data_IF_149007437674
#
_entry.id   IF_149007437674
#
_cell.length_a   1.000
_cell.length_b   1.000
_cell.length_c   1.000
_cell.angle_alpha   90.00
_cell.angle_beta   90.00
_cell.angle_gamma   90.00
#
_symmetry.space_group_name_H-M   'P 1'
#
loop_
_entity.id
_entity.type
_entity.pdbx_description
1 polymer ?
#
# COMPACT_ATOMS: atom_id res chain seq x y z
N UNK A 1 -17.86 -13.55 11.82
CA UNK A 1 -16.72 -13.08 11.15
C UNK A 1 -16.84 -11.47 10.66
N UNK A 2 -15.79 -11.15 10.22
CA UNK A 2 -15.00 -10.18 10.06
C UNK A 2 -15.61 -9.74 8.58
N UNK A 3 -16.25 -8.95 8.70
CA UNK A 3 -16.78 -8.15 6.91
C UNK A 3 -15.82 -7.93 5.89
N UNK A 4 -15.48 -8.34 5.07
CA UNK A 4 -14.46 -7.92 4.29
C UNK A 4 -15.33 -7.01 3.53
N UNK A 5 -14.45 -5.59 3.23
CA UNK A 5 -14.62 -4.07 2.77
C UNK A 5 -13.67 -4.24 1.09
N UNK A 6 -14.06 -4.33 -0.17
CA UNK A 6 -12.82 -4.04 -1.00
C UNK A 6 -12.76 -2.79 -1.66
N UNK A 7 -11.87 -1.83 -1.75
CA UNK A 7 -11.86 -0.51 -1.83
C UNK A 7 -11.33 -0.40 -3.38
N UNK A 8 -11.69 0.30 -4.05
CA UNK A 8 -11.53 0.62 -5.44
C UNK A 8 -11.37 1.74 -6.07
N UNK A 9 -10.25 1.80 -6.93
CA UNK A 9 -10.03 3.24 -7.35
C UNK A 9 -10.55 3.17 -8.65
N UNK A 10 -10.46 4.87 -9.24
CA UNK A 10 -11.22 5.22 -10.24
C UNK A 10 -10.17 4.35 -11.24
N UNK A 11 -8.79 4.12 -11.57
CA UNK A 11 -8.19 3.10 -12.35
C UNK A 11 -7.58 2.01 -11.23
N UNK A 12 -7.42 1.12 -12.35
CA UNK A 12 -6.03 -0.18 -12.00
C UNK A 12 -5.09 0.55 -12.45
N UNK A 13 -3.85 -0.38 -12.10
CA UNK A 13 -2.57 -0.40 -12.02
C UNK A 13 -1.97 0.28 -13.78
N UNK A 14 -2.78 -0.76 -14.98
CA UNK A 14 -2.28 -0.73 -16.32
C UNK A 14 -3.00 0.86 -16.84
N UNK A 15 -4.08 0.92 -16.85
CA UNK A 15 -5.26 2.20 -17.08
C UNK A 15 -4.43 3.52 -16.20
N UNK A 16 -3.85 3.51 -14.91
CA UNK A 16 -3.07 4.65 -14.36
C UNK A 16 -1.75 4.94 -14.67
N UNK A 17 -1.09 3.93 -15.33
CA UNK A 17 0.08 3.76 -15.73
C UNK A 17 -0.13 4.89 -17.08
N UNK A 18 -0.84 4.28 -18.08
CA UNK A 18 -1.42 4.51 -19.51
C UNK A 18 -1.96 6.32 -19.13
N UNK A 19 -2.66 6.65 -18.52
CA UNK A 19 -3.42 7.40 -17.62
C UNK A 19 -2.15 9.13 -17.40
N UNK A 20 -1.18 8.32 -16.65
CA UNK A 20 0.40 9.38 -16.49
C UNK A 20 1.04 9.15 -17.95
N UNK A 21 0.95 8.39 -18.09
CA UNK A 21 1.88 8.43 -19.84
C UNK A 21 3.36 7.55 -18.96
N UNK A 22 3.67 7.28 -18.00
CA UNK A 22 4.69 6.44 -17.47
C UNK A 22 4.20 5.41 -16.39
N UNK A 23 4.99 4.39 -16.16
CA UNK A 23 4.89 3.82 -14.93
C UNK A 23 5.27 4.38 -13.92
N UNK A 24 4.75 3.86 -12.18
CA UNK A 24 5.72 4.53 -10.99
C UNK A 24 7.14 4.56 -11.29
N UNK A 25 7.79 5.14 -10.47
CA UNK A 25 8.95 4.90 -9.59
C UNK A 25 9.24 4.98 -8.06
N UNK A 26 10.47 4.48 -8.01
CA UNK A 26 10.86 4.94 -6.60
C UNK A 26 10.70 6.21 -6.70
N UNK A 27 10.66 7.75 -7.07
CA UNK A 27 10.53 8.84 -6.61
C UNK A 27 8.99 9.23 -6.96
N UNK A 28 8.94 8.79 -8.13
CA UNK A 28 7.14 8.91 -8.34
C UNK A 28 5.86 7.92 -8.30
N UNK A 29 5.63 7.40 -6.74
CA UNK A 29 5.04 6.82 -6.34
C UNK A 29 3.46 6.57 -6.42
N UNK A 30 3.15 7.35 -7.49
CA UNK A 30 1.60 7.79 -7.27
C UNK A 30 0.64 6.23 -7.59
N UNK A 31 0.85 5.44 -8.05
CA UNK A 31 0.42 4.22 -7.51
C UNK A 31 0.04 3.50 -5.81
N UNK A 32 1.07 4.24 -5.13
CA UNK A 32 0.26 4.69 -3.82
C UNK A 32 -0.68 5.53 -3.57
N UNK A 33 -0.53 6.40 -4.22
CA UNK A 33 -1.36 7.70 -3.71
C UNK A 33 -2.99 7.05 -4.25
N UNK A 34 -3.18 7.05 -6.11
CA UNK A 34 -4.45 6.74 -6.59
C UNK A 34 -4.61 5.27 -6.43
N UNK A 35 -3.76 4.73 -6.20
CA UNK A 35 -4.80 3.19 -5.94
C UNK A 35 -4.64 2.63 -4.55
N UNK A 36 -4.40 3.33 -3.50
CA UNK A 36 -4.26 2.74 -1.92
C UNK A 36 -4.58 4.21 -1.27
N UNK A 37 -4.35 4.93 -1.44
CA UNK A 37 -4.49 6.18 -0.27
C UNK A 37 -5.71 7.03 -0.72
N UNK A 38 -5.82 7.35 -1.64
CA UNK A 38 -7.37 7.83 -2.10
C UNK A 38 -8.49 7.36 -2.18
N UNK A 39 -8.81 6.30 -2.40
CA UNK A 39 -9.83 5.24 -1.79
C UNK A 39 -9.43 4.77 -0.09
N UNK A 40 -8.88 4.71 0.79
CA UNK A 40 -8.79 5.01 1.65
C UNK A 40 -9.50 5.75 2.31
N UNK A 41 -8.60 7.35 2.32
CA UNK A 41 -9.40 8.82 2.56
C UNK A 41 -10.93 8.64 2.17
N UNK A 42 -11.51 8.33 1.18
CA UNK A 42 -12.87 8.21 0.89
C UNK A 42 -13.52 7.21 1.37
N UNK A 43 -12.73 6.13 2.23
CA UNK A 43 -14.01 5.14 2.93
C UNK A 43 -13.33 5.76 4.27
N UNK A 44 -12.62 6.15 4.89
CA UNK A 44 -12.79 7.04 5.87
C UNK A 44 -14.30 8.41 6.25
N UNK A 45 -13.63 9.23 5.01
CA UNK A 45 -14.55 9.98 5.20
C UNK A 45 -16.02 9.69 5.13
N UNK A 46 -16.18 8.64 4.70
CA UNK A 46 -17.66 7.84 4.65
C UNK A 46 -18.12 7.42 5.92
N UNK A 47 -17.39 6.77 6.66
CA UNK A 47 -17.67 7.00 8.18
C UNK A 47 -17.86 8.40 8.96
N UNK A 48 -19.04 8.23 9.47
CA UNK A 48 -19.57 9.21 10.07
C UNK A 48 -19.66 8.96 11.60
N UNK A 49 -18.34 8.34 12.16
CA UNK A 49 -17.82 8.32 13.32
C UNK A 49 -16.53 8.15 13.25
N UNK A 50 -15.52 8.35 14.25
CA UNK A 50 -14.91 7.76 14.79
C UNK A 50 -14.36 6.52 14.53
N UNK A 51 -13.04 6.34 14.16
CA UNK A 51 -12.54 5.04 13.94
C UNK A 51 -11.20 4.78 14.28
N UNK A 52 -10.53 3.16 14.60
CA UNK A 52 -9.24 2.64 15.26
C UNK A 52 -9.02 2.16 13.51
N UNK A 53 -7.53 2.48 12.79
CA UNK A 53 -7.29 1.97 11.91
C UNK A 53 -6.19 0.84 12.15
N UNK A 54 -5.97 -0.29 12.37
CA UNK A 54 -5.49 -1.35 12.40
C UNK A 54 -4.54 -1.81 11.28
N UNK A 55 -3.24 -1.37 11.10
CA UNK A 55 -1.79 -1.61 10.16
C UNK A 55 -1.68 -2.52 10.45
N UNK A 56 -0.85 -3.65 9.49
CA UNK A 56 0.21 -4.69 9.37
C UNK A 56 1.48 -4.01 9.19
N UNK A 57 1.92 -2.99 9.64
CA UNK A 57 2.89 -2.85 8.80
C UNK A 57 4.22 -2.79 10.15
N UNK A 58 5.47 -3.50 9.51
CA UNK A 58 6.52 -3.45 10.21
C UNK A 58 7.94 -2.47 9.82
N UNK A 59 7.93 -1.68 11.01
CA UNK A 59 9.24 -1.43 10.95
C UNK A 59 10.67 -1.95 10.19
N UNK A 60 11.17 -3.57 10.30
CA UNK A 60 12.19 -3.98 9.64
C UNK A 60 11.73 -4.18 7.96
N UNK A 61 10.55 -3.18 7.30
CA UNK A 61 10.33 -3.41 5.98
C UNK A 61 10.93 -2.47 5.24
N UNK A 62 11.38 -1.14 6.18
CA UNK A 62 11.89 -0.33 4.75
C UNK A 62 12.13 0.83 5.92
N UNK A 63 13.39 1.66 5.79
CA UNK A 63 13.64 2.84 6.16
C UNK A 63 12.60 3.54 6.48
N UNK A 64 11.92 3.84 5.50
CA UNK A 64 10.47 4.83 5.66
C UNK A 64 9.83 4.45 6.53
N UNK A 65 9.55 2.85 6.77
CA UNK A 65 8.66 2.34 7.66
C UNK A 65 9.32 2.73 9.24
N UNK A 66 10.64 2.34 9.38
CA UNK A 66 11.04 2.13 10.37
C UNK A 66 10.95 3.62 11.14
N UNK A 67 10.78 4.96 10.61
CA UNK A 67 10.73 5.95 10.42
C UNK A 67 9.35 6.64 11.32
N UNK A 68 8.13 5.58 10.99
CA UNK A 68 7.00 5.56 11.41
C UNK A 68 6.73 5.70 12.95
N UNK A 69 5.69 5.89 13.50
CA UNK A 69 4.81 6.09 14.75
C UNK A 69 4.24 4.79 14.95
N UNK A 70 4.61 4.29 16.59
CA UNK A 70 3.85 2.96 16.92
C UNK A 70 1.92 3.16 16.55
N UNK A 71 1.86 4.51 17.06
CA UNK A 71 0.90 5.11 17.20
C UNK A 71 0.54 6.11 16.89
N UNK A 72 -0.23 6.58 15.83
CA UNK A 72 -0.51 8.51 15.32
C UNK A 72 -1.98 8.80 15.28
N UNK A 73 -2.38 9.78 14.51
CA UNK A 73 -3.80 10.17 13.81
C UNK A 73 -3.55 9.87 12.32
N UNK A 74 -4.01 9.02 11.74
CA UNK A 74 -4.18 8.89 10.54
C UNK A 74 -3.96 10.22 9.46
N UNK A 75 -4.68 11.55 9.63
CA UNK A 75 -4.25 12.43 8.95
C UNK A 75 -3.15 13.45 9.59
N UNK A 76 -2.69 12.45 10.42
CA UNK A 76 -0.91 13.99 10.93
C UNK A 76 -0.29 14.07 9.58
N UNK A 77 0.02 12.97 8.70
CA UNK A 77 0.74 13.70 7.71
C UNK A 77 -0.11 14.24 6.74
N UNK A 78 -1.19 14.06 6.71
CA UNK A 78 -1.95 14.81 5.91
C UNK A 78 -1.90 16.64 5.50
N UNK A 79 -1.89 17.40 6.75
CA UNK A 79 -1.84 17.97 7.27
C UNK A 79 -0.38 18.39 7.01
N UNK A 80 0.83 18.12 7.51
CA UNK A 80 2.29 18.21 6.68
C UNK A 80 2.33 18.30 5.82
N UNK A 81 3.37 19.74 5.62
CA UNK A 81 4.46 19.57 4.41
C UNK A 81 5.15 18.45 3.99
N UNK A 82 5.12 17.92 2.51
CA UNK A 82 6.33 17.13 2.56
C UNK A 82 7.76 17.93 2.62
N UNK A 83 8.70 17.39 1.89
CA UNK A 83 9.70 17.87 1.62
C UNK A 83 10.19 18.80 0.25
N UNK A 84 8.83 19.44 -0.64
CA UNK A 84 9.24 20.34 -1.37
C UNK A 84 7.86 21.25 -0.57
N UNK A 85 7.71 21.01 0.21
CA UNK A 85 6.91 22.19 1.40
C UNK A 85 5.01 21.98 0.78
N UNK A 86 5.22 21.21 0.28
CA UNK A 86 3.47 21.01 -0.08
C UNK A 86 2.76 20.08 0.57
N UNK A 87 1.48 20.33 0.84
CA UNK A 87 0.46 19.36 1.68
C UNK A 87 0.00 18.62 0.85
N UNK A 88 -0.68 17.64 1.38
CA UNK A 88 -2.02 16.71 0.39
C UNK A 88 -2.99 17.85 -0.14
N UNK A 89 -3.61 17.50 -0.46
CA UNK A 89 -4.65 18.40 -1.20
C UNK A 89 -6.04 17.48 -1.33
N UNK A 90 -5.64 16.40 -1.92
CA UNK A 90 -7.44 15.47 -2.22
C UNK A 90 -8.21 15.68 -0.87
N UNK A 91 -9.65 16.19 -1.42
CA UNK A 91 -10.30 16.18 -1.01
C UNK A 91 -10.04 17.23 0.53
N UNK A 92 -9.39 18.26 0.30
CA UNK A 92 -8.54 19.00 1.79
C UNK A 92 -10.05 19.77 2.79
N UNK A 93 -10.86 20.02 1.71
CA UNK A 93 -12.12 20.64 2.64
C UNK A 93 -12.55 19.37 3.47
N UNK A 94 -13.12 18.35 2.90
CA UNK A 94 -14.06 17.39 3.30
C UNK A 94 -13.34 16.96 4.77
N UNK A 95 -11.83 16.50 4.57
CA UNK A 95 -10.60 16.36 5.54
C UNK A 95 -10.91 16.86 6.58
N UNK A 96 -10.73 18.20 6.42
CA UNK A 96 -10.61 19.05 7.34
C UNK A 96 -12.06 19.24 8.56
N UNK A 97 -13.50 19.11 7.79
CA UNK A 97 -14.77 19.25 7.79
C UNK A 97 -14.91 17.66 8.91
N UNK A 98 -14.35 16.63 8.32
CA UNK A 98 -14.56 15.47 9.07
C UNK A 98 -13.63 15.50 10.47
N UNK A 99 -12.30 16.04 9.81
CA UNK A 99 -11.47 16.00 11.95
C UNK A 99 -12.28 16.79 12.71
N UNK A 100 -12.71 17.90 12.18
CA UNK A 100 -13.47 19.00 13.52
C UNK A 100 -14.41 17.83 14.22
N UNK A 101 -15.24 17.08 13.53
CA UNK A 101 -16.13 15.91 14.45
C UNK A 101 -16.24 14.67 15.17
N UNK A 102 -14.70 14.15 14.40
CA UNK A 102 -14.56 12.70 14.49
C UNK A 102 -12.91 12.26 14.43
N UNK A 103 -12.29 11.58 14.81
CA UNK A 103 -10.65 10.95 15.12
C UNK A 103 -10.82 9.68 14.48
N UNK A 104 -9.94 10.00 13.83
CA UNK A 104 -9.36 8.15 13.33
C UNK A 104 -7.62 7.92 13.74
N UNK A 105 -7.46 6.73 14.53
CA UNK A 105 -6.48 7.00 15.04
C UNK A 105 -6.01 5.76 14.46
N UNK A 106 -4.70 5.68 14.17
CA UNK A 106 -3.28 4.50 13.24
C UNK A 106 -3.05 3.71 14.65
N UNK A 107 -3.48 2.16 14.70
CA UNK A 107 -2.66 1.26 15.55
C UNK A 107 -1.50 0.46 14.93
N UNK A 108 -0.57 0.34 14.86
CA UNK A 108 0.52 -0.94 14.65
C UNK A 108 0.79 -1.94 15.28
N UNK A 109 0.19 -2.90 15.63
CA UNK A 109 0.81 -4.15 16.72
C UNK A 109 1.88 -4.77 16.35
N UNK A 110 1.94 -4.88 15.32
CA UNK A 110 2.99 -5.78 14.88
C UNK A 110 4.24 -4.87 14.09
N UNK A 111 4.34 -3.80 14.29
CA UNK A 111 5.59 -3.05 14.39
C UNK A 111 6.60 -3.02 14.30
N UNK A 112 6.92 -3.96 15.25
CA UNK A 112 8.75 -3.75 16.22
C UNK A 112 8.61 -5.22 16.04
N UNK A 113 7.89 -6.41 15.39
CA UNK A 113 7.89 -7.76 15.07
C UNK A 113 8.63 -7.57 13.84
N UNK A 114 9.94 -8.75 13.61
CA UNK A 114 10.17 -9.75 12.40
C UNK A 114 9.36 -10.17 11.52
N UNK A 115 9.99 -10.54 10.63
CA UNK A 115 8.99 -11.52 9.80
C UNK A 115 8.79 -12.61 10.14
N UNK A 116 9.73 -13.33 10.62
CA UNK A 116 9.46 -14.78 11.11
C UNK A 116 8.47 -14.92 12.19
N UNK A 117 8.46 -14.15 12.92
CA UNK A 117 7.69 -13.71 14.28
C UNK A 117 6.26 -13.48 14.02
N UNK A 118 5.65 -12.99 12.65
CA UNK A 118 4.87 -12.59 11.84
C UNK A 118 4.12 -13.59 11.44
N UNK A 119 5.31 -14.99 10.63
CA UNK A 119 4.84 -15.89 10.45
C UNK A 119 4.62 -17.27 11.13
N UNK A 120 5.25 -16.96 12.22
CA UNK A 120 5.01 -18.14 13.38
C UNK A 120 3.82 -18.24 13.99
N UNK A 121 3.76 -16.40 13.97
CA UNK A 121 2.17 -16.28 14.41
C UNK A 121 0.98 -16.51 13.50
N UNK A 122 1.13 -16.51 12.81
CA UNK A 122 0.23 -17.09 11.24
C UNK A 122 -0.50 -18.58 11.43
N UNK A 123 1.11 -19.20 11.99
CA UNK A 123 0.88 -21.04 12.16
C UNK A 123 0.51 -21.04 13.01
N UNK A 124 0.83 -20.84 14.47
CA UNK A 124 0.38 -20.96 15.81
C UNK A 124 -1.46 -20.79 15.72
N UNK A 125 -2.05 -19.60 15.07
CA UNK A 125 -3.19 -19.65 14.82
C UNK A 125 -3.89 -20.49 13.16
N UNK A 126 -2.95 -21.40 13.26
CA UNK A 126 -3.78 -22.52 12.45
C UNK A 126 -3.82 -21.46 11.15
N UNK A 127 -3.60 -20.50 10.85
CA UNK A 127 -3.62 -19.52 9.08
C UNK A 127 -2.52 -20.04 8.24
N UNK A 128 -2.51 -19.89 7.31
CA UNK A 128 -1.05 -20.25 6.10
C UNK A 128 -0.96 -18.82 5.85
N UNK A 129 0.21 -18.42 5.64
CA UNK A 129 1.02 -16.95 5.58
C UNK A 129 0.68 -17.42 3.61
N UNK A 130 0.81 -15.94 2.90
CA UNK A 130 0.81 -15.61 1.81
C UNK A 130 2.04 -17.01 0.83
N UNK A 131 1.02 -17.64 0.00
CA UNK A 131 1.73 -18.31 -0.79
C UNK A 131 2.91 -17.78 -1.51
N UNK A 132 3.28 -16.58 -1.71
CA UNK A 132 4.93 -16.43 -2.85
C UNK A 132 5.40 -16.39 -1.54
N UNK A 133 5.64 -16.25 -0.49
CA UNK A 133 6.39 -16.71 0.86
C UNK A 133 7.18 -17.88 0.15
N UNK A 134 6.53 -19.25 0.31
CA UNK A 134 6.47 -20.29 -0.20
C UNK A 134 7.44 -20.57 -1.43
N UNK A 135 6.97 -19.64 -2.19
CA UNK A 135 7.84 -19.53 -3.72
C UNK A 135 9.24 -18.68 -3.63
N UNK A 136 9.65 -17.93 -2.49
CA UNK A 136 10.84 -17.60 -2.25
C UNK A 136 10.42 -15.50 -2.51
N UNK A 137 9.65 -15.61 -2.43
CA UNK A 137 9.51 -13.71 -2.27
C UNK A 137 9.84 -13.80 -0.90
N UNK A 138 10.77 -13.10 -0.73
CA UNK A 138 11.25 -11.57 0.80
C UNK A 138 10.20 -10.93 1.29
N UNK A 139 9.35 -10.74 0.53
CA UNK A 139 8.30 -9.54 0.92
C UNK A 139 7.15 -9.08 0.39
N UNK A 140 6.25 -9.55 0.56
CA UNK A 140 4.73 -9.66 0.11
C UNK A 140 3.94 -8.51 0.30
N UNK A 141 3.23 -7.85 -1.13
CA UNK A 141 2.57 -6.82 -1.16
C UNK A 141 1.85 -6.70 -2.27
N UNK A 142 2.29 -5.44 -2.81
CA UNK A 142 0.90 -5.74 -4.38
C UNK A 142 1.93 -6.58 -5.23
N UNK A 143 0.88 -7.77 -6.13
CA UNK A 143 2.08 -8.46 -6.85
C UNK A 143 1.43 -8.55 -8.39
N UNK A 144 2.05 -7.77 -9.21
CA UNK A 144 3.59 -7.90 -9.18
C UNK A 144 4.38 -6.42 -8.54
N UNK A 145 5.02 -6.02 -7.95
CA UNK A 145 5.24 -4.94 -7.17
C UNK A 145 6.48 -3.66 -8.22
N UNK A 146 6.51 -2.69 -8.77
CA UNK A 146 7.25 -1.71 -9.37
C UNK A 146 9.18 -2.16 -8.13
N UNK A 147 8.53 -2.33 -7.28
CA UNK A 147 9.80 -1.78 -6.27
C UNK A 147 10.25 -3.41 -6.20
N UNK A 148 9.94 -4.48 -6.46
CA UNK A 148 10.50 -6.00 -6.63
C UNK A 148 12.35 -5.83 -6.59
N UNK A 149 12.41 -6.88 -6.42
CA UNK A 149 13.79 -6.63 -6.23
C UNK A 149 14.19 -7.71 -7.51
N UNK A 150 15.44 -7.92 -8.22
CA UNK A 150 15.97 -8.11 -9.80
C UNK A 150 15.42 -10.46 -9.62
N UNK A 151 15.87 -10.85 -7.92
CA UNK A 151 15.20 -11.93 -8.28
C UNK A 151 13.97 -12.41 -7.63
N UNK A 152 12.85 -11.17 -7.50
CA UNK A 152 11.66 -11.36 -7.38
C UNK A 152 10.81 -11.45 -9.12
N UNK A 153 11.67 -10.90 -9.80
CA UNK A 153 11.32 -10.61 -11.32
C UNK A 153 11.96 -11.78 -12.17
N UNK A 154 12.79 -12.33 -11.78
CA UNK A 154 13.22 -13.74 -12.20
C UNK A 154 12.32 -15.12 -11.97
N UNK A 155 11.62 -15.16 -10.38
CA UNK A 155 10.58 -16.31 -9.79
C UNK A 155 9.18 -15.62 -10.88
N UNK A 156 9.13 -14.31 -10.73
CA UNK A 156 7.75 -14.13 -11.81
C UNK A 156 8.34 -14.61 -13.24
N UNK A 157 9.02 -14.38 -13.42
CA UNK A 157 9.19 -14.89 -15.20
C UNK A 157 9.40 -16.33 -15.05
N UNK A 158 10.15 -17.11 -14.43
CA UNK A 158 10.10 -18.80 -13.68
C UNK A 158 8.44 -19.06 -13.88
N UNK A 159 7.72 -18.59 -12.74
CA UNK A 159 6.67 -19.47 -11.94
C UNK A 159 5.45 -18.67 -12.53
N UNK A 160 5.40 -17.87 -13.15
CA UNK A 160 4.24 -16.82 -13.68
C UNK A 160 4.48 -16.22 -15.24
N UNK A 161 4.88 -17.28 -15.99
CA UNK A 161 4.97 -16.36 -17.63
C UNK A 161 3.84 -15.75 -18.32
N UNK A 162 2.43 -15.63 -17.67
CA UNK A 162 1.04 -15.45 -18.33
C UNK A 162 1.39 -13.95 -17.36
N UNK A 163 1.83 -13.97 -16.26
CA UNK A 163 1.94 -12.35 -15.66
C UNK A 163 3.41 -11.51 -16.20
N UNK A 164 4.53 -11.95 -16.49
CA UNK A 164 5.21 -11.62 -17.44
C UNK A 164 5.14 -11.07 -18.73
N UNK A 165 3.77 -11.93 -19.47
CA UNK A 165 4.12 -11.32 -20.50
C UNK A 165 2.88 -10.16 -20.41
N UNK A 166 1.73 -9.95 -19.75
CA UNK A 166 0.97 -8.89 -18.66
C UNK A 166 1.98 -7.42 -18.39
N UNK A 167 3.30 -8.01 -18.07
CA UNK A 167 3.63 -6.22 -17.64
C UNK A 167 4.21 -6.23 -18.93
N UNK A 168 4.78 -7.07 -19.63
CA UNK A 168 5.72 -6.53 -21.34
C UNK A 168 4.67 -6.41 -21.90
N UNK A 169 3.50 -6.19 -22.06
CA UNK A 169 2.17 -5.35 -22.63
C UNK A 169 1.95 -4.56 -22.31
N UNK A 170 2.12 -4.07 -20.82
CA UNK A 170 1.95 -2.62 -20.10
C UNK A 170 2.80 -1.70 -20.53
N UNK A 171 3.80 -2.27 -20.45
CA UNK A 171 5.36 -1.78 -20.60
C UNK A 171 5.16 -0.98 -22.08
N UNK A 172 4.71 -1.86 -23.19
CA UNK A 172 4.78 -1.27 -24.41
C UNK A 172 3.58 -0.48 -24.63
N UNK A 173 2.17 -0.47 -24.06
CA UNK A 173 1.18 0.54 -23.99
C UNK A 173 1.11 1.84 -23.68
N UNK A 174 2.28 1.65 -22.60
CA UNK A 174 2.87 2.85 -22.10
C UNK A 174 3.75 3.74 -23.08
N UNK A 175 4.59 2.93 -23.67
CA UNK A 175 5.45 3.80 -24.63
C UNK A 175 6.86 4.30 -23.86
N UNK A 176 7.60 3.75 -22.70
CA UNK A 176 8.68 4.04 -22.00
C UNK A 176 8.70 2.39 -20.68
N UNK A 177 9.78 2.01 -21.54
CA UNK A 177 10.34 1.06 -20.58
C UNK A 177 11.26 1.33 -19.50
#
# INVERSE_FOLDING_TARGET
GVRLITLKSKYDFVSLAAHKKRFPSTNARFCTSELKMKPMIDYVLSLKESCIIIQGIRAGESTARAAMEEECMYFKSYFQPNKKGRTENYRSKDVKEWCSQYDASVLRPIFKWSAQQVIDCILDAGQKPNPLYYRGFSRVGCFPCIMCRHKEIELIAKNDPKMCQRLIQAEKSVGHS
#
